data_IF_878233889129
#
_entry.id   IF_878233889129
#
_cell.length_a   1.000
_cell.length_b   1.000
_cell.length_c   1.000
_cell.angle_alpha   90.00
_cell.angle_beta   90.00
_cell.angle_gamma   90.00
#
_symmetry.space_group_name_H-M   'P 1'
#
loop_
_entity.id
_entity.type
_entity.pdbx_description
1 polymer ?
#
# COMPACT_ATOMS: atom_id res chain seq x y z
N UNK A 1 47.91 -66.88 12.96
CA UNK A 1 46.50 -66.51 13.81
C UNK A 1 47.42 -65.18 14.73
N UNK A 2 47.00 -64.46 14.48
CA UNK A 2 47.20 -62.87 15.10
C UNK A 2 45.94 -62.52 15.52
N UNK A 3 45.98 -62.20 16.94
CA UNK A 3 44.59 -61.06 17.32
C UNK A 3 45.39 -60.00 17.32
N UNK A 4 44.32 -59.08 17.08
CA UNK A 4 44.12 -57.57 16.71
C UNK A 4 43.44 -57.13 17.79
N UNK A 5 43.78 -56.56 19.17
CA UNK A 5 43.65 -55.88 20.18
C UNK A 5 42.54 -54.65 19.35
N UNK A 6 41.27 -54.38 19.70
CA UNK A 6 40.95 -53.09 19.50
C UNK A 6 40.53 -52.30 20.72
N UNK A 7 41.08 -51.00 21.08
CA UNK A 7 40.62 -49.94 21.87
C UNK A 7 39.47 -49.69 22.59
N UNK A 8 38.30 -50.26 22.93
CA UNK A 8 37.38 -49.35 23.62
C UNK A 8 37.83 -47.44 23.81
N UNK A 9 36.81 -47.37 23.22
CA UNK A 9 37.16 -45.40 23.46
C UNK A 9 35.89 -45.15 24.05
N UNK A 10 36.19 -44.86 25.40
CA UNK A 10 35.28 -44.32 26.21
C UNK A 10 34.72 -42.66 26.09
N UNK A 11 33.36 -42.55 25.60
CA UNK A 11 33.03 -41.24 24.74
C UNK A 11 32.36 -40.87 26.69
N UNK A 12 33.47 -39.94 27.28
CA UNK A 12 32.71 -38.79 28.04
C UNK A 12 31.61 -37.76 27.43
N UNK A 13 30.24 -37.98 28.26
CA UNK A 13 29.18 -37.54 28.19
C UNK A 13 29.06 -36.35 29.14
N UNK A 14 29.38 -34.79 27.98
CA UNK A 14 30.02 -33.62 28.82
C UNK A 14 28.44 -33.19 28.84
N UNK A 15 27.65 -33.07 29.75
CA UNK A 15 26.31 -32.56 30.20
C UNK A 15 26.37 -31.02 29.93
N UNK A 16 26.57 -30.13 29.35
CA UNK A 16 26.14 -28.94 29.09
C UNK A 16 24.91 -28.70 29.74
N UNK A 17 24.43 -27.36 30.64
CA UNK A 17 23.19 -27.35 31.47
C UNK A 17 23.20 -26.39 30.51
N UNK A 18 22.29 -25.96 29.57
CA UNK A 18 21.51 -25.33 28.76
C UNK A 18 20.66 -24.52 29.35
N UNK A 19 21.31 -23.37 30.00
CA UNK A 19 20.63 -22.22 30.71
C UNK A 19 19.22 -21.43 29.43
N UNK A 20 18.31 -21.62 29.84
CA UNK A 20 17.35 -21.26 29.36
C UNK A 20 16.74 -20.08 29.62
N UNK A 21 17.71 -19.07 29.10
CA UNK A 21 17.30 -17.57 28.81
C UNK A 21 15.77 -16.95 28.39
N UNK A 22 15.13 -17.00 29.33
CA UNK A 22 13.36 -16.29 29.13
C UNK A 22 13.79 -14.83 28.80
N UNK A 23 13.03 -15.30 27.03
CA UNK A 23 12.89 -13.83 26.39
C UNK A 23 12.00 -13.21 26.84
N UNK A 24 11.62 -12.21 27.39
CA UNK A 24 10.79 -11.56 28.32
C UNK A 24 9.93 -11.50 26.86
N UNK A 25 8.26 -11.40 26.75
CA UNK A 25 7.43 -11.52 25.61
C UNK A 25 7.34 -10.22 25.21
N UNK A 26 8.26 -9.74 23.49
CA UNK A 26 8.12 -8.90 22.80
C UNK A 26 6.56 -8.11 22.79
N UNK A 27 6.09 -7.70 23.76
CA UNK A 27 5.02 -6.63 23.05
C UNK A 27 5.20 -6.18 22.12
N UNK A 28 4.28 -6.54 21.00
CA UNK A 28 4.20 -5.91 19.65
C UNK A 28 3.42 -4.46 19.64
N UNK A 29 4.10 -3.51 19.23
CA UNK A 29 3.65 -2.54 19.55
C UNK A 29 1.95 -2.42 18.78
N UNK A 30 1.34 -2.14 19.37
CA UNK A 30 -0.14 -1.83 19.18
C UNK A 30 -0.23 -0.89 18.27
N UNK A 31 -0.11 -0.40 16.71
CA UNK A 31 -0.71 0.42 16.43
C UNK A 31 -1.79 0.57 16.21
N UNK A 32 -2.78 1.67 16.86
CA UNK A 32 -3.68 1.93 16.83
C UNK A 32 -3.21 3.61 16.03
N UNK A 33 -3.56 4.16 14.86
CA UNK A 33 -3.84 5.42 14.88
C UNK A 33 -4.02 5.61 15.70
N UNK A 34 -3.97 6.97 15.83
CA UNK A 34 -4.35 8.13 16.79
C UNK A 34 -5.49 9.03 16.33
N UNK A 35 -6.31 8.61 15.51
CA UNK A 35 -7.57 8.87 14.57
C UNK A 35 -8.52 8.35 15.33
N UNK A 36 -9.48 9.08 15.47
CA UNK A 36 -10.91 8.34 16.12
C UNK A 36 -11.62 7.53 14.85
N UNK A 37 -11.17 7.65 13.70
CA UNK A 37 -11.56 7.25 12.67
C UNK A 37 -11.73 5.65 12.33
N UNK A 38 -12.66 5.02 12.20
CA UNK A 38 -12.39 3.51 12.14
C UNK A 38 -11.62 2.80 10.77
N UNK A 39 -10.61 2.21 10.99
CA UNK A 39 -9.71 1.95 9.69
C UNK A 39 -10.67 1.52 8.58
N UNK A 40 -10.67 1.30 7.36
CA UNK A 40 -11.40 1.11 6.19
C UNK A 40 -10.06 0.20 5.49
N UNK A 41 -10.83 -0.86 5.73
CA UNK A 41 -9.77 -1.85 4.90
C UNK A 41 -10.27 -2.19 3.39
N UNK A 42 -8.97 -2.11 2.35
CA UNK A 42 -9.02 -2.29 0.99
C UNK A 42 -8.48 -3.62 0.83
N UNK A 43 -8.43 -4.12 -0.30
CA UNK A 43 -7.46 -4.96 -1.21
C UNK A 43 -6.80 -4.13 -2.19
N UNK A 44 -5.57 -3.81 -2.41
CA UNK A 44 -4.94 -3.06 -3.44
C UNK A 44 -4.41 -4.25 -4.42
N UNK A 45 -4.93 -3.53 -5.78
CA UNK A 45 -3.95 -4.70 -6.75
C UNK A 45 -2.94 -3.56 -7.38
N UNK A 46 -1.72 -3.96 -7.80
CA UNK A 46 -1.11 -3.44 -8.69
C UNK A 46 -0.77 -4.57 -9.80
N UNK A 47 -0.92 -3.86 -11.01
CA UNK A 47 -1.39 -4.81 -12.29
C UNK A 47 -0.69 -4.51 -13.35
N UNK A 48 0.03 -5.87 -14.23
CA UNK A 48 0.87 -5.07 -15.04
C UNK A 48 0.55 -6.03 -16.26
N UNK A 49 0.03 -5.27 -17.54
CA UNK A 49 -0.94 -6.32 -18.62
C UNK A 49 0.28 -6.31 -19.06
N UNK A 50 -0.29 -7.12 -20.51
CA UNK A 50 0.52 -8.16 -21.19
C UNK A 50 0.93 -7.17 -22.05
N UNK A 51 1.78 -7.57 -23.26
CA UNK A 51 2.23 -6.46 -24.24
C UNK A 51 1.12 -6.07 -24.61
N UNK A 52 0.73 -4.89 -25.34
CA UNK A 52 -0.58 -4.87 -26.21
C UNK A 52 -1.93 -5.03 -25.61
N UNK A 53 -2.32 -5.45 -24.65
CA UNK A 53 -3.35 -5.89 -23.80
C UNK A 53 -3.92 -4.89 -22.51
N UNK A 54 -3.43 -4.06 -22.67
CA UNK A 54 -3.75 -2.87 -21.43
C UNK A 54 -5.00 -2.23 -21.79
N UNK A 55 -5.92 -1.95 -22.51
CA UNK A 55 -7.13 -1.75 -23.15
C UNK A 55 -8.75 -2.76 -22.92
N UNK A 56 -7.75 -4.22 -23.48
CA UNK A 56 -8.54 -5.35 -23.21
C UNK A 56 -8.60 -5.86 -22.00
N UNK A 57 -7.67 -5.18 -21.11
CA UNK A 57 -7.46 -5.65 -19.63
C UNK A 57 -8.51 -4.86 -18.94
N UNK A 58 -8.26 -3.13 -18.97
CA UNK A 58 -9.63 -2.36 -18.47
C UNK A 58 -10.78 -3.00 -18.41
N UNK A 59 -11.29 -3.46 -19.75
CA UNK A 59 -12.37 -3.89 -20.54
C UNK A 59 -12.97 -4.65 -19.48
N UNK A 60 -12.10 -5.45 -19.26
CA UNK A 60 -12.27 -6.84 -18.44
C UNK A 60 -12.62 -6.35 -16.66
N UNK A 61 -11.95 -5.37 -16.67
CA UNK A 61 -12.03 -4.98 -15.03
C UNK A 61 -13.04 -4.34 -15.18
N UNK A 62 -13.48 -3.52 -16.00
CA UNK A 62 -14.70 -2.81 -15.99
C UNK A 62 -15.77 -3.49 -15.38
N UNK A 63 -16.44 -4.98 -16.80
CA UNK A 63 -17.05 -5.82 -16.67
C UNK A 63 -17.22 -6.39 -15.53
N UNK A 64 -15.85 -6.97 -14.84
CA UNK A 64 -15.85 -7.30 -13.63
C UNK A 64 -16.42 -6.61 -12.24
N UNK A 65 -15.90 -4.94 -12.12
CA UNK A 65 -16.69 -3.96 -11.41
C UNK A 65 -18.13 -4.07 -11.04
N UNK A 66 -18.87 -4.16 -12.33
CA UNK A 66 -20.21 -4.29 -12.88
C UNK A 66 -20.97 -5.33 -12.34
N UNK A 67 -19.85 -6.65 -12.15
CA UNK A 67 -20.45 -7.61 -11.67
C UNK A 67 -20.91 -7.95 -10.04
N UNK A 68 -19.57 -7.00 -9.89
CA UNK A 68 -19.06 -7.11 -8.34
C UNK A 68 -20.07 -6.07 -7.65
N UNK A 69 -20.38 -5.03 -8.42
CA UNK A 69 -21.54 -4.44 -8.01
C UNK A 69 -23.00 -4.84 -7.64
N UNK A 70 -23.58 -5.74 -8.68
CA UNK A 70 -24.48 -7.03 -8.90
C UNK A 70 -24.38 -8.11 -7.25
N UNK A 71 -23.58 -8.37 -7.13
CA UNK A 71 -23.31 -9.11 -5.84
C UNK A 71 -23.45 -8.66 -4.77
N UNK A 72 -23.23 -7.63 -5.05
CA UNK A 72 -23.22 -6.44 -3.56
C UNK A 72 -22.26 -5.74 -2.82
N UNK A 73 -21.26 -5.65 -3.55
CA UNK A 73 -19.87 -4.61 -3.26
C UNK A 73 -19.65 -3.68 -3.87
N UNK A 74 -18.82 -3.39 -2.99
CA UNK A 74 -18.45 -1.54 -3.42
C UNK A 74 -17.66 -1.63 -4.76
N UNK A 75 -17.85 -0.72 -5.68
CA UNK A 75 -17.27 -0.71 -6.68
C UNK A 75 -15.47 -0.05 -6.39
N UNK A 76 -15.08 -0.70 -7.37
CA UNK A 76 -13.27 -0.62 -6.63
C UNK A 76 -13.31 1.11 -7.67
N UNK A 77 -11.69 1.69 -6.25
CA UNK A 77 -11.51 2.83 -6.84
C UNK A 77 -10.13 2.64 -7.74
N UNK A 78 -9.72 3.12 -8.86
CA UNK A 78 -8.86 2.82 -9.75
C UNK A 78 -7.86 3.70 -10.35
N UNK A 79 -6.71 3.40 -10.64
CA UNK A 79 -6.34 4.45 -11.89
C UNK A 79 -4.89 4.02 -12.94
N UNK A 80 -4.96 4.64 -13.66
CA UNK A 80 -3.81 4.20 -14.75
C UNK A 80 -2.21 4.73 -14.63
N UNK A 81 -1.40 3.95 -14.67
CA UNK A 81 -0.18 4.19 -14.87
C UNK A 81 -0.33 5.90 -15.92
N UNK A 82 0.74 6.83 -15.34
CA UNK A 82 1.24 7.62 -16.77
C UNK A 82 2.92 7.70 -16.62
N UNK A 83 3.53 7.70 -15.45
CA UNK A 83 4.67 7.93 -15.73
C UNK A 83 5.37 7.40 -14.31
N UNK A 84 6.46 6.59 -14.23
CA UNK A 84 7.41 6.50 -12.91
C UNK A 84 7.41 4.58 -13.05
N UNK A 85 6.99 3.76 -12.07
CA UNK A 85 6.88 2.40 -11.92
C UNK A 85 6.18 1.29 -12.63
N UNK A 86 6.69 0.30 -12.58
CA UNK A 86 6.61 -0.40 -13.35
C UNK A 86 5.00 -1.35 -13.66
N UNK A 87 4.07 -0.82 -12.32
CA UNK A 87 2.72 -0.60 -12.97
C UNK A 87 1.79 -0.49 -13.63
N UNK A 88 0.78 -1.04 -14.55
CA UNK A 88 -0.19 -0.52 -15.29
C UNK A 88 -1.22 0.17 -14.51
N UNK A 89 -1.60 -0.41 -13.73
CA UNK A 89 -3.08 -0.25 -12.88
C UNK A 89 -3.06 -0.76 -11.35
N UNK A 90 -3.11 0.74 -10.90
CA UNK A 90 -3.73 0.54 -9.35
C UNK A 90 -5.05 0.66 -9.09
N UNK A 91 -5.56 -0.53 -8.46
CA UNK A 91 -6.56 -1.19 -7.70
C UNK A 91 -7.32 -1.03 -6.46
N UNK A 92 -7.91 -0.06 -5.90
CA UNK A 92 -8.36 -0.03 -4.53
C UNK A 92 -9.59 -0.46 -4.82
N UNK A 93 -9.90 -2.19 -4.47
CA UNK A 93 -11.35 -3.06 -3.74
C UNK A 93 -11.56 -2.83 -2.73
N UNK A 94 -12.77 -1.97 -2.24
CA UNK A 94 -13.36 -1.56 -0.71
C UNK A 94 -13.90 -2.85 -0.07
N UNK A 95 -13.06 -3.18 1.12
CA UNK A 95 -13.62 -4.18 1.89
C UNK A 95 -14.56 -4.22 3.19
N UNK A 96 -13.98 -2.95 3.87
CA UNK A 96 -14.99 -3.12 4.80
C UNK A 96 -14.09 -3.24 5.67
N UNK A 97 -14.21 -4.32 6.10
CA UNK A 97 -13.22 -5.23 7.10
C UNK A 97 -13.29 -6.79 6.77
N UNK A 98 -12.25 -7.07 7.34
CA UNK A 98 -12.00 -9.23 6.91
C UNK A 98 -13.30 -9.71 7.26
N UNK A 99 -14.30 -9.43 8.49
CA UNK A 99 -15.28 -10.01 8.83
C UNK A 99 -16.68 -9.86 7.55
N UNK A 100 -16.40 -8.81 7.02
CA UNK A 100 -17.42 -8.61 6.37
C UNK A 100 -17.36 -9.18 4.92
N UNK A 101 -16.25 -8.67 4.53
CA UNK A 101 -15.88 -9.16 3.29
C UNK A 101 -15.79 -10.70 2.73
N UNK A 102 -15.41 -11.53 3.92
CA UNK A 102 -15.67 -12.91 3.60
C UNK A 102 -17.17 -13.50 4.51
N UNK A 103 -17.87 -12.52 4.45
CA UNK A 103 -18.99 -13.53 5.07
C UNK A 103 -19.41 -14.80 3.87
N UNK A 104 -19.81 -15.76 4.47
CA UNK A 104 -19.91 -16.58 3.07
C UNK A 104 -20.98 -16.50 1.83
N UNK A 105 -22.14 -16.04 2.25
CA UNK A 105 -22.87 -15.72 1.37
C UNK A 105 -22.51 -14.15 0.19
N UNK A 106 -21.66 -13.61 0.99
CA UNK A 106 -21.15 -12.46 0.31
C UNK A 106 -20.02 -12.68 -0.80
N UNK A 107 -19.25 -13.52 -0.01
CA UNK A 107 -17.80 -14.61 -0.58
C UNK A 107 -19.02 -15.38 -2.05
N UNK A 108 -19.52 -16.40 -2.07
CA UNK A 108 -20.43 -17.10 -2.51
C UNK A 108 -21.22 -16.25 -3.79
N UNK A 109 -21.44 -15.22 -3.48
CA UNK A 109 -22.21 -14.56 -4.60
C UNK A 109 -21.09 -13.51 -5.77
N UNK A 110 -19.55 -13.21 -5.17
CA UNK A 110 -18.30 -13.05 -5.94
C UNK A 110 -17.90 -14.46 -6.26
N UNK A 111 -17.96 -15.23 -6.11
CA UNK A 111 -17.40 -16.68 -6.76
C UNK A 111 -18.27 -16.77 -7.98
N UNK A 112 -19.40 -16.88 -7.92
CA UNK A 112 -20.74 -17.14 -8.87
C UNK A 112 -20.05 -15.97 -10.15
N UNK A 113 -20.38 -14.68 -9.66
CA UNK A 113 -19.98 -13.49 -10.64
C UNK A 113 -18.74 -14.02 -11.60
N UNK A 114 -17.47 -14.57 -10.84
CA UNK A 114 -16.43 -14.99 -11.46
C UNK A 114 -15.96 -15.88 -12.45
N UNK A 115 -16.75 -16.98 -11.87
CA UNK A 115 -17.54 -18.37 -12.72
C UNK A 115 -18.02 -17.64 -14.17
N UNK A 116 -19.43 -17.19 -13.84
CA UNK A 116 -20.26 -16.74 -15.03
C UNK A 116 -19.09 -15.89 -15.84
N UNK A 117 -18.17 -14.57 -15.58
CA UNK A 117 -17.30 -14.14 -16.57
C UNK A 117 -16.46 -14.40 -17.11
N UNK A 118 -15.95 -16.00 -16.75
CA UNK A 118 -14.78 -16.97 -17.04
C UNK A 118 -13.66 -16.12 -16.65
N UNK A 119 -13.50 -14.95 -15.14
CA UNK A 119 -12.40 -14.13 -14.88
C UNK A 119 -10.86 -14.93 -15.07
N UNK A 120 -10.90 -15.82 -14.41
CA UNK A 120 -9.32 -16.38 -14.79
C UNK A 120 -9.06 -17.05 -15.47
N UNK A 121 -9.72 -17.03 -17.02
CA UNK A 121 -9.09 -17.54 -18.21
C UNK A 121 -8.68 -16.43 -18.66
N UNK A 122 -9.56 -15.12 -18.40
CA UNK A 122 -9.71 -14.27 -19.71
C UNK A 122 -7.75 -13.10 -18.73
N UNK A 123 -7.72 -13.61 -17.02
CA UNK A 123 -7.26 -12.72 -16.50
C UNK A 123 -5.49 -13.21 -17.14
N UNK A 124 -5.41 -14.66 -16.97
CA UNK A 124 -4.41 -15.49 -17.81
C UNK A 124 -3.64 -14.98 -19.21
N UNK A 125 -4.64 -14.47 -20.05
CA UNK A 125 -4.13 -14.18 -21.09
C UNK A 125 -3.39 -12.42 -21.15
N UNK A 126 -4.53 -11.94 -20.28
CA UNK A 126 -3.94 -10.10 -20.47
C UNK A 126 -3.26 -9.58 -19.08
N UNK A 127 -2.53 -10.27 -18.01
CA UNK A 127 -1.96 -9.91 -16.78
C UNK A 127 -0.57 -10.82 -17.24
N UNK A 128 0.46 -9.55 -17.17
CA UNK A 128 1.57 -10.19 -17.38
C UNK A 128 1.96 -10.55 -15.41
N UNK A 129 1.60 -9.25 -14.91
CA UNK A 129 2.15 -9.62 -13.50
C UNK A 129 1.19 -9.05 -12.43
N UNK A 130 1.18 -9.39 -11.37
CA UNK A 130 0.01 -9.00 -10.21
C UNK A 130 0.87 -8.94 -9.11
N UNK A 131 0.44 -7.69 -8.54
CA UNK A 131 0.85 -8.38 -6.45
C UNK A 131 -0.18 -7.67 -5.82
N UNK A 132 -1.01 -8.16 -4.90
CA UNK A 132 -2.03 -8.11 -4.12
C UNK A 132 -1.53 -7.68 -2.79
N UNK A 133 -2.17 -7.05 -2.35
CA UNK A 133 -1.77 -6.29 -0.84
C UNK A 133 -3.24 -6.16 0.15
N UNK A 134 -2.86 -6.26 1.52
CA UNK A 134 -4.24 -5.93 2.25
C UNK A 134 -3.85 -4.51 2.88
N UNK A 135 -4.60 -3.52 2.65
CA UNK A 135 -4.34 -1.46 3.21
C UNK A 135 -5.41 -1.47 4.43
N UNK A 136 -4.97 -0.76 5.52
CA UNK A 136 -6.12 0.08 5.95
C UNK A 136 -5.47 1.49 5.53
N UNK A 137 -6.77 2.03 5.25
CA UNK A 137 -6.51 3.56 4.57
C UNK A 137 -7.88 4.48 4.89
N UNK A 138 -8.33 5.36 4.16
CA UNK A 138 -9.28 6.77 5.13
C UNK A 138 -10.08 5.82 4.90
N UNK A 139 -11.83 6.54 5.48
CA UNK A 139 -13.11 6.31 5.08
C UNK A 139 -13.05 6.06 3.56
N UNK A 140 -13.93 5.14 2.89
CA UNK A 140 -14.36 5.18 1.13
C UNK A 140 -14.84 6.52 0.75
N UNK A 141 -15.98 6.98 1.22
CA UNK A 141 -16.65 7.90 1.54
C UNK A 141 -15.74 9.50 0.94
N UNK A 142 -14.45 9.70 1.45
CA UNK A 142 -14.12 10.17 1.31
C UNK A 142 -12.79 10.36 0.55
N UNK A 143 -12.39 9.27 -0.09
CA UNK A 143 -12.01 8.65 -1.48
C UNK A 143 -12.45 9.01 -2.65
N UNK A 144 -13.98 8.30 -2.60
CA UNK A 144 -14.30 8.45 -3.57
C UNK A 144 -14.90 9.91 -4.02
N UNK A 145 -15.40 10.46 -2.55
CA UNK A 145 -15.30 12.50 -3.20
C UNK A 145 -14.58 13.24 -3.93
N UNK A 146 -12.96 12.19 -3.37
CA UNK A 146 -11.46 12.96 -3.90
C UNK A 146 -11.49 11.89 -5.47
N UNK A 147 -11.77 11.41 -5.41
CA UNK A 147 -11.48 10.64 -6.82
C UNK A 147 -12.60 11.25 -7.67
N UNK A 148 -13.96 12.05 -7.14
CA UNK A 148 -14.66 12.38 -7.89
C UNK A 148 -14.28 13.38 -8.75
N UNK A 149 -13.62 14.18 -7.50
CA UNK A 149 -13.27 15.49 -8.08
C UNK A 149 -11.86 15.44 -8.77
N UNK A 150 -11.11 14.73 -8.81
CA UNK A 150 -9.70 14.74 -8.99
C UNK A 150 -9.75 13.88 -10.66
N UNK A 151 -8.84 13.95 -11.30
CA UNK A 151 -8.59 12.63 -12.50
C UNK A 151 -6.50 12.78 -12.70
N UNK A 152 -6.12 13.18 -11.66
CA UNK A 152 -4.65 13.33 -12.08
C UNK A 152 -4.23 12.40 -10.30
N UNK A 153 -3.24 11.84 -9.99
CA UNK A 153 -3.07 11.12 -9.22
C UNK A 153 -1.42 10.99 -8.83
N UNK A 154 -1.08 11.43 -7.61
CA UNK A 154 0.59 10.79 -7.29
C UNK A 154 0.54 9.69 -6.33
N UNK A 155 1.34 9.16 -6.92
CA UNK A 155 1.01 7.71 -5.73
C UNK A 155 2.49 7.46 -5.25
N UNK A 156 3.01 7.32 -4.08
CA UNK A 156 4.11 7.36 -3.27
C UNK A 156 4.05 5.79 -2.65
N UNK A 157 5.02 5.11 -2.76
CA UNK A 157 5.17 3.51 -2.65
C UNK A 157 6.65 3.65 -1.47
N UNK A 158 6.26 3.17 0.16
CA UNK A 158 7.71 3.30 1.02
C UNK A 158 8.09 1.79 1.35
N UNK A 159 9.15 1.26 1.53
CA UNK A 159 9.57 1.03 2.44
C UNK A 159 10.51 0.91 3.50
N UNK A 160 10.22 0.85 4.76
CA UNK A 160 10.38 1.20 5.88
C UNK A 160 12.24 0.46 5.97
N UNK A 161 12.92 1.58 6.74
CA UNK A 161 14.15 0.73 7.42
C UNK A 161 13.23 -0.26 8.71
N UNK A 162 14.31 -1.05 9.20
CA UNK A 162 14.32 -1.91 10.45
C UNK A 162 13.21 -1.14 11.44
N UNK A 163 12.42 -1.26 12.10
CA UNK A 163 12.03 -0.43 13.29
C UNK A 163 11.79 1.09 13.01
N UNK A 164 11.83 1.75 11.47
CA UNK A 164 11.12 3.28 11.26
C UNK A 164 9.97 2.96 10.48
N UNK A 165 9.14 2.56 10.89
CA UNK A 165 7.54 2.51 10.66
C UNK A 165 6.92 3.01 11.14
N UNK A 166 6.70 3.33 12.15
CA UNK A 166 6.20 4.72 13.13
C UNK A 166 6.65 6.16 12.78
N UNK A 167 8.14 6.09 12.82
CA UNK A 167 8.51 7.39 12.22
C UNK A 167 8.42 7.62 10.88
N UNK A 168 8.51 6.93 9.95
CA UNK A 168 7.85 7.12 8.53
C UNK A 168 6.24 7.47 8.53
N UNK A 169 5.02 6.62 9.35
CA UNK A 169 4.21 7.39 9.05
C UNK A 169 4.06 8.41 9.78
N UNK A 170 4.91 9.14 10.83
CA UNK A 170 4.73 10.23 11.28
C UNK A 170 5.14 11.56 10.33
N UNK A 171 6.36 11.24 9.72
CA UNK A 171 6.69 11.73 8.31
C UNK A 171 5.85 12.18 7.34
N UNK A 172 5.15 11.34 7.17
CA UNK A 172 3.81 11.18 6.03
C UNK A 172 2.81 12.43 6.73
N UNK A 173 2.26 12.42 7.80
CA UNK A 173 1.16 13.17 8.22
C UNK A 173 2.00 14.48 8.43
N UNK A 174 3.30 14.41 9.06
CA UNK A 174 3.65 15.74 8.66
C UNK A 174 3.86 16.40 7.19
N UNK A 175 4.45 15.85 6.26
CA UNK A 175 4.03 16.29 4.66
C UNK A 175 2.54 16.81 4.59
N UNK A 176 1.45 15.94 4.95
CA UNK A 176 0.37 16.28 4.97
C UNK A 176 0.04 17.72 5.92
N UNK A 177 0.82 18.29 6.70
CA UNK A 177 0.61 19.28 7.62
C UNK A 177 0.76 20.48 6.85
N UNK A 178 2.23 20.07 5.77
CA UNK A 178 3.07 21.14 5.00
C UNK A 178 1.98 21.39 3.79
N UNK A 179 1.33 20.25 3.34
CA UNK A 179 0.70 20.52 2.32
C UNK A 179 -0.50 21.57 2.53
N UNK A 180 -1.03 20.99 3.65
CA UNK A 180 -2.23 21.92 4.15
C UNK A 180 -1.90 23.45 4.41
N UNK A 181 -0.86 23.40 4.67
CA UNK A 181 -0.55 25.04 5.29
C UNK A 181 -0.23 25.74 3.96
N UNK A 182 -0.10 24.93 2.80
CA UNK A 182 0.30 25.66 1.57
C UNK A 182 -0.80 25.58 0.59
N UNK A 183 -2.21 25.13 1.43
CA UNK A 183 -3.63 24.62 0.44
C UNK A 183 -3.59 23.93 -0.49
N UNK A 184 -2.65 22.95 -0.53
CA UNK A 184 -2.12 21.85 -1.29
C UNK A 184 -3.38 20.80 -0.69
N UNK A 185 -3.95 19.82 -2.02
CA UNK A 185 -4.13 18.39 -1.62
C UNK A 185 -3.27 17.83 -0.18
N UNK A 186 -3.74 17.39 0.55
CA UNK A 186 -3.19 16.29 1.46
C UNK A 186 -2.99 14.87 0.73
N UNK A 187 -2.69 14.01 0.72
CA UNK A 187 -1.79 12.90 0.62
C UNK A 187 -2.77 11.77 1.54
N UNK A 188 -3.32 10.76 0.74
CA UNK A 188 -4.58 9.58 1.80
C UNK A 188 -3.29 8.64 1.82
N UNK A 189 -2.96 8.46 2.91
CA UNK A 189 -2.28 7.19 3.81
C UNK A 189 -3.17 6.29 4.02
N UNK A 190 -2.08 5.28 3.23
CA UNK A 190 -2.50 3.63 3.56
C UNK A 190 -1.52 2.69 4.13
N UNK A 191 -1.70 1.80 4.95
CA UNK A 191 -0.93 0.99 5.91
C UNK A 191 -1.09 -0.46 5.53
N UNK A 192 0.41 -1.23 5.06
CA UNK A 192 -0.29 -2.61 4.71
C UNK A 192 -0.55 -3.45 6.08
N UNK A 193 -1.69 -4.08 6.28
CA UNK A 193 -1.50 -5.38 6.59
C UNK A 193 -1.44 -6.52 6.54
N UNK A 194 -1.36 -6.91 4.97
CA UNK A 194 -0.76 -8.16 4.71
C UNK A 194 -0.19 -7.83 3.14
N UNK A 195 0.55 -9.23 2.45
CA UNK A 195 0.64 -8.59 0.77
C UNK A 195 2.04 -8.02 0.94
N UNK A 196 2.50 -7.80 -0.56
CA UNK A 196 3.44 -7.21 -0.64
C UNK A 196 4.71 -6.91 -0.20
N UNK A 197 5.95 -5.99 -0.82
CA UNK A 197 6.45 -5.42 0.38
C UNK A 197 6.75 -3.88 0.66
N UNK A 198 5.88 -3.27 0.41
CA UNK A 198 5.02 -1.93 0.68
C UNK A 198 4.83 -1.42 2.28
N UNK A 199 4.99 -1.17 2.71
CA UNK A 199 4.97 -0.79 4.15
C UNK A 199 3.74 0.50 4.22
N UNK A 200 3.97 1.26 3.67
CA UNK A 200 2.99 2.71 3.42
C UNK A 200 3.07 2.78 2.08
N UNK A 201 1.75 3.41 1.20
CA UNK A 201 1.36 4.11 0.38
C UNK A 201 1.01 5.46 0.52
N UNK A 202 0.85 6.12 -0.09
CA UNK A 202 0.28 7.54 -0.40
C UNK A 202 -0.53 7.75 -2.04
N UNK A 203 -1.34 8.29 -1.90
CA UNK A 203 -2.49 8.59 -2.63
C UNK A 203 -2.94 10.58 -3.02
N UNK A 204 -2.01 11.30 -3.20
CA UNK A 204 -2.56 12.46 -3.25
C UNK A 204 -3.58 12.56 -4.78
N UNK A 205 -4.30 13.45 -4.69
CA UNK A 205 -5.83 13.39 -5.56
C UNK A 205 -5.67 14.57 -6.20
N UNK A 206 -5.28 15.43 -7.33
CA UNK A 206 -5.27 16.41 -8.38
C UNK A 206 -6.64 16.56 -9.29
N UNK A 207 -6.87 17.82 -9.37
CA UNK A 207 -7.90 17.77 -11.05
C UNK A 207 -7.10 17.52 -12.24
N UNK A 208 -5.70 17.70 -12.12
CA UNK A 208 -5.00 17.24 -13.32
C UNK A 208 -3.97 17.83 -13.23
N UNK A 209 -2.28 17.85 -14.16
CA UNK A 209 -1.13 17.69 -14.17
C UNK A 209 -1.09 18.94 -13.99
N UNK A 210 -1.80 19.77 -14.10
CA UNK A 210 -1.08 21.64 -13.58
C UNK A 210 -1.52 21.71 -12.69
N UNK A 211 -2.72 21.66 -12.02
CA UNK A 211 -3.20 21.31 -10.32
C UNK A 211 -1.83 20.54 -9.96
N UNK A 212 -1.38 19.63 -10.26
CA UNK A 212 -0.04 18.85 -9.55
C UNK A 212 1.49 19.80 -9.67
N UNK A 213 0.83 20.46 -10.37
CA UNK A 213 2.73 21.10 -10.79
C UNK A 213 2.44 22.80 -9.96
N UNK A 214 1.32 23.04 -9.55
CA UNK A 214 1.20 24.54 -8.82
C UNK A 214 1.65 24.67 -7.38
N UNK A 215 2.20 23.59 -7.01
CA UNK A 215 2.82 22.99 -5.56
C UNK A 215 4.50 23.91 -5.63
N UNK A 216 4.91 23.98 -7.17
CA UNK A 216 6.15 24.21 -7.67
C UNK A 216 6.08 26.04 -7.58
N UNK A 217 5.22 26.42 -7.98
CA UNK A 217 4.26 28.20 -7.94
C UNK A 217 4.51 28.72 -6.14
N UNK A 218 4.41 28.19 -5.18
CA UNK A 218 4.32 28.43 -3.90
C UNK A 218 5.45 29.03 -3.24
N UNK A 219 5.38 30.68 -2.79
CA UNK A 219 6.52 31.49 -2.46
C UNK A 219 7.50 30.61 -1.38
N UNK A 220 8.86 30.99 -1.51
CA UNK A 220 9.72 30.57 -0.36
C UNK A 220 9.43 30.94 0.38
N UNK A 221 9.08 32.13 1.07
CA UNK A 221 8.44 32.28 2.98
C UNK A 221 7.24 31.72 2.83
N UNK A 222 6.05 31.13 2.38
CA UNK A 222 5.00 30.48 2.55
C UNK A 222 5.39 28.95 2.65
N UNK A 223 6.87 28.90 1.62
CA UNK A 223 7.00 27.27 1.89
C UNK A 223 7.99 26.86 3.13
N UNK A 224 8.78 27.97 3.83
CA UNK A 224 9.59 28.15 4.78
C UNK A 224 8.44 28.32 5.94
N UNK A 225 7.39 29.14 6.35
CA UNK A 225 6.59 28.82 7.02
C UNK A 225 5.29 27.49 7.40
N UNK A 226 5.63 27.12 6.31
CA UNK A 226 4.28 25.94 6.50
C UNK A 226 5.45 24.57 6.80
N UNK A 227 6.47 24.66 5.80
CA UNK A 227 8.20 23.45 6.44
C UNK A 227 7.66 23.18 8.20
N UNK A 228 8.24 24.98 9.07
CA UNK A 228 8.03 24.72 10.07
C UNK A 228 6.84 24.56 11.07
N UNK A 229 5.84 25.02 10.62
CA UNK A 229 4.43 24.37 11.16
C UNK A 229 4.02 23.18 11.09
N UNK A 230 5.02 22.55 9.84
CA UNK A 230 4.96 21.03 9.99
C UNK A 230 6.05 20.27 10.33
N UNK A 231 6.85 20.86 11.30
CA UNK A 231 8.06 20.57 12.06
C UNK A 231 9.02 19.71 11.70
N UNK A 232 9.59 20.39 10.11
CA UNK A 232 10.59 20.25 9.73
C UNK A 232 11.58 21.39 9.98
N UNK A 233 12.73 21.45 9.67
CA UNK A 233 13.70 22.45 9.59
C UNK A 233 13.66 23.69 8.79
N UNK A 234 13.46 22.85 7.44
CA UNK A 234 13.19 24.38 6.24
C UNK A 234 12.02 22.79 5.33
N UNK A 235 12.42 23.51 3.94
CA UNK A 235 11.81 22.53 2.90
C UNK A 235 12.47 21.96 1.98
N UNK A 236 14.10 22.22 2.33
CA UNK A 236 15.02 21.69 1.66
C UNK A 236 15.78 20.49 2.23
N UNK A 237 14.80 20.50 3.49
CA UNK A 237 15.18 19.19 4.71
C UNK A 237 13.62 18.49 4.39
N UNK A 238 12.87 18.46 3.79
CA UNK A 238 11.79 16.90 3.94
C UNK A 238 12.28 15.92 3.37
N UNK A 239 12.60 15.96 2.24
CA UNK A 239 13.34 14.96 1.30
C UNK A 239 14.80 14.15 2.23
N UNK A 240 15.87 14.83 2.12
CA UNK A 240 17.16 14.22 3.72
C UNK A 240 15.96 13.74 4.79
N UNK A 241 15.41 14.22 5.18
CA UNK A 241 14.28 13.63 6.90
C UNK A 241 13.95 12.25 6.71
N UNK A 242 12.77 12.20 4.90
CA UNK A 242 12.14 11.08 5.06
C UNK A 242 13.60 9.78 4.62
N UNK A 243 14.41 9.96 4.18
CA UNK A 243 15.50 9.70 3.73
C UNK A 243 16.32 8.74 4.85
N UNK A 244 16.00 9.34 5.71
CA UNK A 244 16.40 8.29 7.43
C UNK A 244 15.38 7.18 7.70
N UNK A 245 14.62 7.25 7.15
CA UNK A 245 13.21 6.33 7.61
C UNK A 245 12.91 4.98 6.32
N UNK A 246 13.67 5.21 5.36
CA UNK A 246 12.77 4.20 4.36
C UNK A 246 14.21 4.10 3.76
N UNK A 247 14.33 2.25 3.17
CA UNK A 247 14.48 1.42 2.37
C UNK A 247 14.89 2.04 0.71
N UNK A 248 13.29 1.89 0.67
CA UNK A 248 12.78 1.93 -0.41
C UNK A 248 11.81 3.44 -1.00
N UNK A 249 11.46 3.86 -2.10
CA UNK A 249 10.83 4.89 -2.01
C UNK A 249 10.45 4.65 -3.86
N UNK A 250 9.05 4.63 -4.05
CA UNK A 250 8.98 4.80 -5.83
C UNK A 250 7.76 5.49 -5.61
N UNK A 251 8.02 6.49 -7.10
CA UNK A 251 6.92 7.64 -7.26
C UNK A 251 6.05 7.39 -8.63
N UNK A 252 4.95 7.64 -8.38
CA UNK A 252 4.50 7.29 -10.01
C UNK A 252 3.14 8.37 -9.92
N UNK A 253 3.11 8.54 -11.34
CA UNK A 253 2.05 9.91 -11.86
C UNK A 253 0.94 8.98 -12.53
N UNK A 254 -0.55 8.91 -12.18
CA UNK A 254 -1.29 8.23 -13.08
C UNK A 254 -2.73 9.24 -13.18
N UNK A 255 -3.69 8.81 -13.73
CA UNK A 255 -4.35 9.15 -14.41
C UNK A 255 -5.85 8.50 -14.21
N UNK A 256 -6.72 8.92 -14.44
CA UNK A 256 -8.36 8.51 -14.32
C UNK A 256 -8.93 7.48 -15.33
N UNK A 257 -9.08 6.60 -14.84
CA UNK A 257 -9.95 5.37 -15.98
C UNK A 257 -11.37 6.24 -16.56
N UNK A 258 -11.95 6.53 -17.59
CA UNK A 258 -12.67 7.19 -18.36
C UNK A 258 -13.39 5.80 -18.38
#
# INVERSE_FOLDING_TARGET
>A
MRHRDIPVLLFLFCCCASAAFAVPPQTSPSFAPATTLTPYLYKVSLVQAAPGKLLDLIDVYKSQAAELKQAGDEAPLWMRHSQGDHWDLLILWPMGSYSEYYQPERAGKRQKAAQAGKLDEKFKELIAWQEDLFAYGPPLADLRKAFAAGAFFHVEMFVALPGMFGELYKEREMENTYAKALKEPENFIFVRNQGAAWDIFTIGVFRDLKHYAESADALPKDQEAAAKAAGFEAPSQIGPYLRRFIREHHDTLAVAIK
#
